data_IF_710472345632
#
_entry.id   IF_710472345632
#
_cell.length_a   1.000
_cell.length_b   1.000
_cell.length_c   1.000
_cell.angle_alpha   90.00
_cell.angle_beta   90.00
_cell.angle_gamma   90.00
#
_symmetry.space_group_name_H-M   'P 1'
#
loop_
_entity.id
_entity.type
_entity.pdbx_description
1 polymer ?
#
# COMPACT_ATOMS: atom_id res chain seq x y z
N UNK A 1 -23.34 -20.91 5.95
CA UNK A 1 -22.77 -19.59 7.11
C UNK A 1 -22.43 -18.12 6.20
N UNK A 2 -23.14 -17.25 6.81
CA UNK A 2 -23.69 -16.05 6.17
C UNK A 2 -21.83 -15.11 6.56
N UNK A 3 -21.25 -15.18 5.21
CA UNK A 3 -20.16 -14.07 5.67
C UNK A 3 -20.69 -12.63 5.65
N UNK A 4 -19.73 -12.12 6.61
CA UNK A 4 -20.05 -10.57 6.41
C UNK A 4 -19.78 -10.02 5.18
N UNK A 5 -20.72 -8.67 4.95
CA UNK A 5 -20.07 -8.07 3.64
C UNK A 5 -18.69 -7.44 3.51
N UNK A 6 -18.15 -7.57 4.93
CA UNK A 6 -16.99 -6.72 4.58
C UNK A 6 -15.84 -8.05 4.62
N UNK A 7 -15.76 -9.01 4.55
CA UNK A 7 -15.16 -10.42 4.52
C UNK A 7 -14.52 -9.96 3.21
N UNK A 8 -13.42 -9.47 2.81
CA UNK A 8 -12.78 -9.61 1.57
C UNK A 8 -12.55 -10.94 1.07
N UNK A 9 -12.38 -12.06 1.80
CA UNK A 9 -12.15 -13.79 1.14
C UNK A 9 -13.76 -13.95 0.39
N UNK A 10 -14.93 -12.95 0.84
CA UNK A 10 -15.83 -13.35 0.37
C UNK A 10 -16.15 -12.78 -1.05
N UNK A 11 -15.15 -12.07 -1.48
CA UNK A 11 -15.24 -11.14 -2.42
C UNK A 11 -14.99 -12.19 -3.71
N UNK A 12 -15.39 -11.68 -5.13
CA UNK A 12 -14.97 -12.40 -6.88
C UNK A 12 -13.07 -12.26 -6.18
N UNK A 13 -12.44 -13.32 -6.95
CA UNK A 13 -10.84 -13.53 -7.32
C UNK A 13 -10.61 -12.19 -7.39
N UNK A 14 -11.05 -11.29 -8.70
CA UNK A 14 -10.87 -10.25 -9.39
C UNK A 14 -10.91 -8.86 -8.84
N UNK A 15 -12.14 -9.08 -7.36
CA UNK A 15 -12.08 -7.58 -6.14
C UNK A 15 -10.69 -7.82 -5.30
N UNK A 16 -10.42 -9.30 -4.83
CA UNK A 16 -9.16 -9.55 -3.64
C UNK A 16 -7.77 -9.41 -4.61
N UNK A 17 -8.11 -9.44 -6.54
CA UNK A 17 -6.66 -9.65 -6.82
C UNK A 17 -6.48 -7.67 -6.87
N UNK A 18 -7.68 -6.75 -7.29
CA UNK A 18 -7.50 -5.68 -6.84
C UNK A 18 -7.16 -5.18 -5.89
N UNK A 19 -7.45 -5.89 -4.33
CA UNK A 19 -7.37 -5.64 -3.00
C UNK A 19 -6.12 -5.77 -2.95
N UNK A 20 -5.28 -6.36 -3.69
CA UNK A 20 -3.98 -7.16 -3.41
C UNK A 20 -3.16 -5.68 -3.97
N UNK A 21 -3.52 -5.57 -5.16
CA UNK A 21 -2.70 -4.73 -5.96
C UNK A 21 -3.24 -2.73 -5.10
N UNK A 22 -3.72 -2.57 -5.18
CA UNK A 22 -4.02 -1.65 -3.81
C UNK A 22 -3.09 -1.54 -2.63
N UNK A 23 -2.68 -2.77 -2.18
CA UNK A 23 -1.86 -2.79 -1.31
C UNK A 23 -0.79 -2.50 -1.37
N UNK A 24 0.04 -2.84 -2.34
CA UNK A 24 1.71 -2.92 -3.00
C UNK A 24 1.37 -1.25 -3.50
N UNK A 25 0.50 -0.54 -4.15
CA UNK A 25 0.61 0.55 -4.81
C UNK A 25 0.43 1.42 -3.39
N UNK A 26 -0.04 1.10 -1.83
CA UNK A 26 0.17 2.14 -0.58
C UNK A 26 1.16 1.87 -0.38
N UNK A 27 2.15 0.40 -0.38
CA UNK A 27 3.15 0.27 -0.01
C UNK A 27 4.27 1.24 -0.37
N UNK A 28 4.30 1.29 -1.65
CA UNK A 28 4.96 2.42 -2.58
C UNK A 28 4.96 3.45 -2.04
N UNK A 29 3.91 4.14 -2.07
CA UNK A 29 3.90 5.05 -1.90
C UNK A 29 4.12 5.69 -0.24
N UNK A 30 4.36 4.67 1.04
CA UNK A 30 4.63 4.76 2.20
C UNK A 30 6.22 4.66 1.75
N UNK A 31 6.80 4.00 1.37
CA UNK A 31 8.37 3.60 1.35
C UNK A 31 8.79 4.73 0.44
N UNK A 32 8.21 5.36 -0.24
CA UNK A 32 8.97 7.01 -1.09
C UNK A 32 8.29 7.82 0.37
N UNK A 33 7.35 7.97 0.71
CA UNK A 33 7.47 9.14 1.72
C UNK A 33 8.46 8.94 3.19
N UNK A 34 8.86 7.40 3.64
CA UNK A 34 9.50 7.58 3.98
C UNK A 34 11.07 7.26 4.07
N UNK A 35 11.52 7.80 2.58
CA UNK A 35 12.74 7.71 2.37
C UNK A 35 13.54 6.41 2.22
N UNK A 36 12.63 5.10 2.16
CA UNK A 36 12.89 4.03 1.85
C UNK A 36 13.56 3.49 0.36
N UNK A 37 14.16 2.91 0.17
CA UNK A 37 14.55 2.94 -1.25
C UNK A 37 13.05 1.55 -2.04
N UNK A 38 12.77 2.13 -3.24
CA UNK A 38 11.83 1.49 -3.88
C UNK A 38 11.70 1.96 -5.51
N UNK A 39 11.82 1.25 -6.33
CA UNK A 39 11.59 1.25 -7.34
C UNK A 39 10.36 0.85 -8.05
N UNK A 40 9.20 2.09 -8.14
CA UNK A 40 7.93 1.84 -8.56
C UNK A 40 7.73 1.08 -10.45
N UNK A 41 8.57 1.60 -11.21
CA UNK A 41 8.43 0.77 -11.79
C UNK A 41 8.16 -0.40 -12.10
N UNK A 42 9.49 -1.27 -11.26
CA UNK A 42 9.80 -2.33 -11.22
C UNK A 42 8.64 -3.22 -10.71
N UNK A 43 8.22 -2.35 -9.51
CA UNK A 43 7.32 -2.76 -8.52
C UNK A 43 5.80 -3.12 -9.68
N UNK A 44 5.47 -2.15 -10.69
CA UNK A 44 4.35 -2.13 -11.85
C UNK A 44 4.33 -3.15 -12.45
N UNK A 45 6.01 -3.36 -12.92
CA UNK A 45 6.06 -5.08 -13.56
C UNK A 45 5.75 -6.19 -13.05
N UNK A 46 6.05 -6.06 -12.01
CA UNK A 46 5.51 -7.06 -11.12
C UNK A 46 3.98 -7.58 -11.34
N UNK A 47 3.32 -6.78 -11.04
CA UNK A 47 1.50 -6.39 -11.29
C UNK A 47 1.09 -7.19 -12.60
N UNK A 48 0.51 -8.26 -12.59
CA UNK A 48 -0.26 -8.50 -13.58
C UNK A 48 -0.93 -7.58 -14.26
N UNK A 49 -0.72 -7.48 -15.56
CA UNK A 49 -0.36 -7.07 -16.68
C UNK A 49 -2.37 -6.39 -16.77
N UNK A 50 -2.84 -7.10 -16.60
CA UNK A 50 -4.45 -6.39 -16.53
C UNK A 50 -4.72 -5.86 -15.69
N UNK A 51 -4.28 -5.42 -14.09
CA UNK A 51 -3.80 -4.55 -13.27
C UNK A 51 -2.50 -3.67 -13.29
N UNK A 52 -1.85 -3.29 -14.23
CA UNK A 52 -1.07 -2.32 -13.96
C UNK A 52 -1.59 -0.76 -14.35
N UNK A 53 -2.87 -1.08 -14.94
CA UNK A 53 -3.47 0.23 -14.98
C UNK A 53 -3.99 1.15 -13.35
N UNK A 54 -4.72 -0.02 -13.28
CA UNK A 54 -4.92 0.21 -11.70
C UNK A 54 -4.24 0.24 -10.31
N UNK A 55 -2.80 0.02 -10.74
CA UNK A 55 -2.16 0.13 -9.83
C UNK A 55 -1.09 1.62 -10.11
N UNK A 56 -1.36 1.97 -11.53
CA UNK A 56 -0.88 3.55 -11.46
C UNK A 56 -1.72 4.53 -10.71
N UNK A 57 -3.06 4.43 -10.82
CA UNK A 57 -4.10 4.97 -10.03
C UNK A 57 -4.04 5.09 -8.93
N UNK A 58 -4.21 3.86 -8.59
CA UNK A 58 -3.97 3.84 -7.01
C UNK A 58 -2.37 4.68 -6.32
N UNK A 59 -1.63 3.93 -7.08
CA UNK A 59 -0.40 4.67 -6.79
C UNK A 59 -0.64 6.47 -7.06
N UNK A 60 -0.87 6.92 -7.78
CA UNK A 60 -1.34 8.36 -7.62
C UNK A 60 -2.30 8.86 -6.17
N UNK A 61 -3.25 7.90 -6.07
CA UNK A 61 -4.33 8.67 -4.86
C UNK A 61 -3.56 8.47 -3.85
N UNK A 62 -2.62 7.37 -3.34
CA UNK A 62 -1.66 7.17 -2.64
C UNK A 62 -0.94 8.22 -2.18
N UNK A 63 0.04 8.71 -3.48
CA UNK A 63 1.22 9.81 -3.10
C UNK A 63 0.42 11.24 -2.32
N UNK A 64 -0.90 11.06 -3.48
CA UNK A 64 -1.35 12.26 -2.83
C UNK A 64 -1.76 12.25 -1.38
N UNK A 65 -2.68 11.18 -1.47
CA UNK A 65 -2.89 11.02 0.72
C UNK A 65 -1.41 11.02 1.43
N UNK A 66 -0.55 10.71 0.75
CA UNK A 66 0.95 10.81 1.67
C UNK A 66 1.56 12.01 1.94
N UNK A 67 0.63 13.02 1.44
CA UNK A 67 0.97 14.68 1.50
C UNK A 67 0.33 14.96 2.87
N UNK A 68 -0.56 14.71 3.37
CA UNK A 68 -1.03 14.92 4.88
C UNK A 68 -0.34 13.74 5.85
N UNK A 69 0.70 13.25 5.55
CA UNK A 69 1.27 11.98 6.44
C UNK A 69 2.14 12.79 6.93
N UNK A 70 3.06 12.92 8.41
CA UNK A 70 4.35 12.75 8.97
C UNK A 70 5.66 12.60 7.65
N UNK A 71 6.44 12.99 7.50
CA UNK A 71 7.65 12.48 6.61
C UNK A 71 8.50 11.24 8.12
N UNK A 72 9.59 10.54 6.97
CA UNK A 72 10.56 9.91 8.28
C UNK A 72 11.12 10.41 9.01
N UNK A 73 11.01 12.15 9.16
CA UNK A 73 12.06 12.42 9.98
C UNK A 73 10.90 13.14 10.86
N UNK A 74 9.88 13.33 11.09
CA UNK A 74 8.95 13.63 11.79
C UNK A 74 9.16 13.26 12.81
N UNK A 75 8.86 14.31 14.34
CA UNK A 75 8.71 13.92 15.55
C UNK A 75 7.70 12.41 15.95
N UNK A 76 6.40 12.62 15.72
CA UNK A 76 5.72 11.81 15.54
C UNK A 76 6.38 9.66 15.36
N UNK A 77 7.13 9.78 14.54
CA UNK A 77 7.87 8.32 14.79
C UNK A 77 9.33 8.44 15.21
N UNK A 78 9.57 9.27 15.92
CA UNK A 78 10.92 9.67 16.88
C UNK A 78 10.61 9.06 18.40
N UNK A 79 9.76 7.78 18.63
CA UNK A 79 9.39 7.50 19.77
C UNK A 79 10.96 6.22 20.23
N UNK A 80 11.30 6.33 21.32
CA UNK A 80 11.96 5.43 21.99
C UNK A 80 11.22 4.26 22.18
N UNK A 81 12.05 3.18 21.34
CA UNK A 81 10.84 1.93 21.18
C UNK A 81 10.60 1.56 22.08
N UNK A 82 8.87 1.11 21.90
CA UNK A 82 8.32 -0.15 22.56
C UNK A 82 9.27 -1.32 21.95
N UNK A 83 9.83 -1.75 23.00
CA UNK A 83 10.61 -2.90 22.73
C UNK A 83 9.98 -4.07 22.31
N UNK A 84 10.81 -3.94 20.85
CA UNK A 84 10.27 -5.34 20.38
C UNK A 84 9.97 -6.56 21.02
N UNK A 85 8.79 -7.09 21.54
CA UNK A 85 8.55 -8.42 22.28
C UNK A 85 8.88 -9.34 21.36
N UNK A 86 10.02 -10.24 21.77
CA UNK A 86 10.17 -11.63 21.03
C UNK A 86 9.08 -11.95 21.23
#
# INVERSE_FOLDING_TARGET
MHMSKWNIASFSKEEQDKVAVDKVAAAVAWQERMNKPVMPELVEREQPEHLREYFRERLCVHRLNSQQLPRANAPEYNKPGDEQQK
#
